data_IF_935358108113
#
_entry.id   IF_935358108113
#
_cell.length_a   1.000
_cell.length_b   1.000
_cell.length_c   1.000
_cell.angle_alpha   90.00
_cell.angle_beta   90.00
_cell.angle_gamma   90.00
#
_symmetry.space_group_name_H-M   'P 1'
#
loop_
_entity.id
_entity.type
_entity.pdbx_description
1 polymer ?
#
# COMPACT_ATOMS: atom_id res chain seq x y z
N UNK A 1 -13.29 16.90 10.48
CA UNK A 1 -12.24 18.02 9.74
C UNK A 1 -13.09 16.93 7.89
N UNK A 2 -13.21 18.11 7.05
CA UNK A 2 -13.69 17.60 6.24
C UNK A 2 -12.74 16.91 5.05
N UNK A 3 -12.98 16.36 3.96
CA UNK A 3 -12.10 15.67 2.80
C UNK A 3 -11.75 16.67 2.01
N UNK A 4 -11.99 17.71 2.24
CA UNK A 4 -11.51 18.94 1.24
C UNK A 4 -10.32 19.28 2.30
N UNK A 5 -10.38 19.68 3.14
CA UNK A 5 -9.17 20.18 4.15
C UNK A 5 -7.71 19.32 4.23
N UNK A 6 -7.88 17.90 3.97
CA UNK A 6 -6.60 17.14 3.71
C UNK A 6 -6.06 16.93 2.43
N UNK A 7 -6.89 17.63 1.50
CA UNK A 7 -6.41 17.98 0.18
C UNK A 7 -5.66 19.05 0.05
N UNK A 8 -6.39 20.08 0.34
CA UNK A 8 -5.56 21.62 0.96
C UNK A 8 -4.30 21.15 1.28
N UNK A 9 -4.51 20.45 2.35
CA UNK A 9 -3.32 20.13 3.35
C UNK A 9 -2.36 19.56 2.56
N UNK A 10 -2.03 18.55 1.71
CA UNK A 10 -1.48 17.72 0.98
C UNK A 10 -0.51 18.70 0.00
N UNK A 11 -1.77 19.58 -0.52
CA UNK A 11 -1.07 20.44 -1.84
C UNK A 11 -0.29 21.64 -0.68
N UNK A 12 -0.86 21.81 0.37
CA UNK A 12 0.33 23.09 0.84
C UNK A 12 1.53 22.53 1.59
N UNK A 13 1.93 21.39 1.64
CA UNK A 13 3.22 20.57 2.15
C UNK A 13 3.57 19.75 0.97
N UNK A 14 3.03 20.39 -0.39
CA UNK A 14 3.96 19.54 -1.64
C UNK A 14 4.06 18.03 -1.87
N UNK A 15 2.58 17.54 -1.07
CA UNK A 15 2.52 16.26 -1.48
C UNK A 15 1.41 15.88 -2.45
N UNK A 16 1.81 14.98 -3.23
CA UNK A 16 0.55 14.62 -4.86
C UNK A 16 -0.57 14.17 -4.85
N UNK A 17 -0.96 13.27 -3.32
CA UNK A 17 -2.10 12.96 -2.69
C UNK A 17 -2.44 13.44 -1.43
N UNK A 18 -3.59 13.04 -0.96
CA UNK A 18 -4.21 13.51 -0.06
C UNK A 18 -4.23 11.73 1.05
N UNK A 19 -3.87 10.94 0.46
CA UNK A 19 -3.35 9.37 0.36
C UNK A 19 -2.61 9.10 1.62
N UNK A 20 -1.27 10.36 1.59
CA UNK A 20 -0.11 10.36 2.09
C UNK A 20 -0.14 10.42 3.85
N UNK A 21 -1.90 11.23 4.15
CA UNK A 21 -2.17 11.19 5.49
C UNK A 21 -2.56 9.77 6.39
N UNK A 22 -3.08 9.08 4.94
CA UNK A 22 -3.69 7.42 5.49
C UNK A 22 -2.59 7.00 6.00
N UNK A 23 -1.62 6.56 5.39
CA UNK A 23 0.14 6.08 5.63
C UNK A 23 0.62 6.87 6.81
N UNK A 24 0.79 7.94 7.25
CA UNK A 24 1.28 8.41 8.11
C UNK A 24 0.50 7.92 9.12
N UNK A 25 -0.68 8.31 9.53
CA UNK A 25 -1.50 8.00 10.59
C UNK A 25 -1.61 6.26 10.69
N UNK A 26 -1.48 5.33 9.83
CA UNK A 26 -1.31 4.10 10.16
C UNK A 26 0.42 3.81 10.58
N UNK A 27 1.68 4.59 9.85
CA UNK A 27 2.93 3.87 10.22
C UNK A 27 3.46 4.72 11.67
N UNK A 28 2.38 5.51 12.19
CA UNK A 28 2.52 5.85 13.52
C UNK A 28 2.34 5.14 14.88
N UNK A 29 1.21 4.23 14.32
CA UNK A 29 0.73 2.90 15.18
C UNK A 29 1.83 1.47 14.81
N UNK A 30 2.67 1.61 14.02
CA UNK A 30 3.36 0.44 13.40
C UNK A 30 4.39 0.15 14.17
N UNK A 31 5.17 0.08 15.52
CA UNK A 31 6.11 0.32 16.08
C UNK A 31 7.22 -0.30 15.52
N UNK A 32 6.75 -1.43 14.87
CA UNK A 32 8.10 -2.30 14.02
C UNK A 32 8.92 -1.67 12.48
N UNK A 33 8.17 -0.56 12.40
CA UNK A 33 8.24 0.33 11.33
C UNK A 33 9.41 1.54 11.72
N UNK A 34 10.99 1.08 12.05
CA UNK A 34 12.01 1.83 12.64
C UNK A 34 12.56 2.80 11.42
N UNK A 35 13.33 1.85 10.87
CA UNK A 35 14.10 2.52 10.17
C UNK A 35 14.34 1.58 8.96
N UNK A 36 13.35 1.34 7.84
CA UNK A 36 13.41 0.51 6.74
C UNK A 36 14.27 0.83 5.79
N UNK A 37 15.06 -0.49 5.23
CA UNK A 37 15.83 -0.22 4.07
C UNK A 37 15.77 -0.33 3.03
N UNK A 38 14.65 -0.94 2.94
CA UNK A 38 13.82 -1.37 1.67
C UNK A 38 12.49 -1.57 1.48
N UNK A 39 11.83 -0.80 0.63
CA UNK A 39 10.50 -0.30 0.86
C UNK A 39 9.84 -0.93 -0.64
N UNK A 40 8.78 -1.58 -0.52
CA UNK A 40 8.08 -1.75 -1.93
C UNK A 40 6.55 -1.10 -1.54
N UNK A 41 6.51 -0.25 -2.71
CA UNK A 41 5.34 0.35 -2.74
C UNK A 41 4.37 -0.66 -4.30
N UNK A 42 3.15 -1.15 -4.22
CA UNK A 42 2.39 -1.80 -5.23
C UNK A 42 1.04 -0.99 -5.11
N UNK A 43 1.15 -0.40 -6.10
CA UNK A 43 -0.30 0.60 -6.98
C UNK A 43 0.19 1.49 -6.56
N UNK A 44 1.51 2.42 -6.56
CA UNK A 44 2.50 3.26 -6.11
C UNK A 44 1.50 4.90 -6.72
N UNK A 45 0.92 4.56 -8.31
CA UNK A 45 1.10 6.02 -8.48
C UNK A 45 -0.24 6.72 -8.22
N UNK A 46 -0.24 8.06 -7.99
CA UNK A 46 0.08 9.01 -8.70
C UNK A 46 1.23 9.31 -7.90
N UNK A 47 2.11 8.21 -6.62
CA UNK A 47 3.25 8.59 -5.93
C UNK A 47 3.35 9.11 -4.68
N UNK A 48 2.21 9.55 -4.27
CA UNK A 48 1.86 10.07 -2.82
C UNK A 48 2.74 9.27 -1.88
N UNK A 49 2.36 8.29 -1.98
CA UNK A 49 3.20 7.18 -0.37
C UNK A 49 4.53 7.21 -0.50
N UNK A 50 4.97 6.89 -1.96
CA UNK A 50 6.53 6.81 -2.14
C UNK A 50 6.97 7.87 -1.92
N UNK A 51 6.43 9.26 -2.66
CA UNK A 51 7.26 10.27 -2.38
C UNK A 51 7.04 10.74 -0.58
N UNK A 52 6.62 10.62 -0.04
CA UNK A 52 6.49 10.64 1.49
C UNK A 52 7.65 9.78 2.37
N UNK A 53 7.64 8.34 1.78
CA UNK A 53 8.40 7.40 2.20
C UNK A 53 9.99 7.92 1.78
N UNK A 54 10.25 8.72 0.49
CA UNK A 54 11.53 9.09 0.17
C UNK A 54 12.14 10.24 1.02
N UNK A 55 10.99 10.85 1.42
CA UNK A 55 11.55 12.04 2.46
C UNK A 55 11.71 11.45 3.82
N UNK A 56 10.84 10.50 4.31
CA UNK A 56 10.86 10.07 5.46
C UNK A 56 12.29 9.37 5.90
N UNK A 57 12.43 8.40 5.24
CA UNK A 57 13.60 7.28 5.24
C UNK A 57 14.45 7.81 3.56
N UNK A 58 15.29 8.73 4.04
CA UNK A 58 15.94 9.47 3.11
C UNK A 58 17.83 8.11 2.58
N UNK A 59 17.60 6.89 3.10
CA UNK A 59 18.76 6.11 3.80
C UNK A 59 17.61 4.72 2.44
N UNK A 60 16.69 4.95 2.65
CA UNK A 60 15.88 3.54 2.37
C UNK A 60 16.01 3.48 0.81
N UNK A 61 15.93 2.23 0.01
CA UNK A 61 15.70 1.96 -1.40
C UNK A 61 14.16 1.67 -1.96
N UNK A 62 13.73 2.44 -2.76
CA UNK A 62 12.42 2.59 -2.33
C UNK A 62 11.83 1.75 -3.65
N UNK A 63 11.56 1.13 -3.94
CA UNK A 63 10.75 0.17 -5.33
C UNK A 63 9.09 0.51 -5.32
N UNK A 64 8.54 1.56 -6.93
CA UNK A 64 7.49 1.71 -6.45
C UNK A 64 6.59 1.05 -8.09
N UNK A 65 5.89 0.26 -7.88
CA UNK A 65 5.19 -0.05 -9.04
C UNK A 65 3.82 0.21 -9.23
N UNK A 66 3.48 0.16 -10.58
CA UNK A 66 2.12 0.38 -11.31
C UNK A 66 1.86 0.45 -12.72
N UNK A 67 0.86 -0.02 -13.13
CA UNK A 67 0.22 -0.99 -14.23
C UNK A 67 0.68 0.94 -15.28
N UNK A 68 0.35 1.89 -14.65
CA UNK A 68 0.01 3.70 -14.51
C UNK A 68 1.25 4.34 -14.76
N UNK A 69 1.54 5.09 -15.46
CA UNK A 69 2.67 6.30 -15.76
C UNK A 69 2.71 7.02 -14.20
N UNK A 70 3.55 7.34 -13.47
CA UNK A 70 4.08 7.90 -12.87
C UNK A 70 5.47 9.03 -12.96
N UNK A 71 5.44 10.24 -12.77
CA UNK A 71 6.49 11.26 -12.39
C UNK A 71 7.09 10.64 -11.91
N UNK A 72 8.22 11.13 -12.22
CA UNK A 72 9.50 10.75 -11.36
C UNK A 72 9.90 11.04 -9.97
N UNK A 73 10.33 10.15 -8.87
CA UNK A 73 10.53 10.84 -7.66
C UNK A 73 11.67 10.53 -6.80
N UNK A 74 12.62 11.69 -6.79
CA UNK A 74 13.61 11.47 -6.49
C UNK A 74 14.03 10.37 -4.77
N UNK A 75 14.81 9.39 -5.50
CA UNK A 75 15.14 8.25 -4.13
C UNK A 75 13.81 7.13 -4.62
N UNK A 76 13.47 6.98 -5.55
CA UNK A 76 11.82 6.26 -5.80
C UNK A 76 12.57 5.27 -7.28
N UNK A 77 12.73 4.07 -7.56
CA UNK A 77 12.99 3.47 -8.48
C UNK A 77 11.41 3.02 -9.09
N UNK A 78 11.20 3.48 -9.77
CA UNK A 78 9.85 3.34 -10.19
C UNK A 78 9.74 2.06 -11.38
N UNK A 79 8.77 1.13 -11.46
CA UNK A 79 8.95 0.12 -12.55
C UNK A 79 6.79 0.28 -12.67
N UNK A 80 7.31 0.69 -14.24
CA UNK A 80 5.90 0.65 -15.14
C UNK A 80 5.49 -0.81 -15.26
N UNK A 81 4.84 -2.01 -14.51
CA UNK A 81 4.86 -3.13 -15.08
C UNK A 81 3.24 -3.49 -13.91
N UNK A 82 2.55 -4.76 -14.52
CA UNK A 82 1.31 -5.76 -14.29
C UNK A 82 1.84 -6.22 -12.57
N UNK A 83 1.26 -6.25 -11.59
CA UNK A 83 1.53 -6.55 -10.36
C UNK A 83 1.90 -8.29 -10.35
N UNK A 84 1.19 -8.59 -11.08
CA UNK A 84 0.54 -9.97 -11.89
C UNK A 84 1.98 -10.48 -12.48
N UNK A 85 2.69 -9.65 -12.99
CA UNK A 85 4.30 -9.80 -13.62
C UNK A 85 5.89 -9.64 -12.55
N UNK A 86 5.42 -9.35 -10.62
CA UNK A 86 6.09 -8.76 -9.70
C UNK A 86 7.06 -9.91 -9.97
N UNK A 87 7.05 -11.54 -10.18
CA UNK A 87 8.21 -11.91 -10.28
C UNK A 87 9.50 -11.99 -11.06
N UNK A 88 8.95 -11.45 -12.46
CA UNK A 88 9.47 -11.53 -13.59
C UNK A 88 10.44 -10.08 -14.07
N UNK A 89 10.72 -9.66 -13.04
CA UNK A 89 11.29 -7.94 -12.89
C UNK A 89 12.56 -8.08 -12.18
N UNK A 90 12.88 -8.09 -13.23
CA UNK A 90 14.73 -8.51 -13.03
C UNK A 90 15.10 -7.47 -12.13
N UNK A 91 15.26 -6.01 -11.20
CA UNK A 91 15.10 -5.48 -10.51
C UNK A 91 15.15 -5.89 -9.25
N UNK A 92 13.96 -6.58 -9.13
CA UNK A 92 13.37 -7.50 -7.81
C UNK A 92 13.92 -8.85 -7.92
N UNK A 93 14.21 -9.07 -8.79
CA UNK A 93 14.48 -11.02 -8.60
C UNK A 93 15.74 -11.88 -7.38
N UNK A 94 16.66 -10.26 -6.94
CA UNK A 94 17.38 -10.52 -5.80
C UNK A 94 16.88 -10.32 -4.63
N UNK A 95 16.03 -9.81 -4.36
CA UNK A 95 15.51 -8.97 -3.40
C UNK A 95 14.21 -9.84 -2.43
N UNK A 96 14.15 -10.87 -3.27
CA UNK A 96 12.82 -11.52 -2.03
C UNK A 96 13.21 -11.63 -0.97
N UNK A 97 12.44 -11.67 -0.05
CA UNK A 97 12.31 -11.77 1.56
C UNK A 97 12.93 -10.85 2.37
N UNK A 98 13.57 -9.70 1.60
CA UNK A 98 14.12 -8.95 1.93
C UNK A 98 13.58 -7.40 2.20
N UNK A 99 12.48 -6.72 1.79
CA UNK A 99 11.67 -5.64 2.60
C UNK A 99 11.16 -5.96 3.10
N UNK A 100 11.68 -4.59 3.90
CA UNK A 100 11.59 -4.90 5.40
C UNK A 100 10.02 -3.98 5.56
N UNK A 101 9.14 -2.79 4.28
CA UNK A 101 8.11 -2.48 4.46
C UNK A 101 7.64 -2.99 3.17
N UNK A 102 6.07 -3.53 2.87
CA UNK A 102 5.33 -3.37 1.63
C UNK A 102 4.38 -3.07 2.09
N UNK A 103 3.87 -1.86 1.11
CA UNK A 103 3.03 -1.17 1.48
C UNK A 103 1.30 -1.28 -0.04
N UNK A 104 0.19 -0.81 -0.01
CA UNK A 104 -0.36 -0.75 -0.77
C UNK A 104 -1.87 0.32 -0.93
N UNK A 105 -2.12 0.66 -1.77
CA UNK A 105 -3.29 1.80 -1.87
C UNK A 105 -4.02 1.52 -2.69
N UNK A 106 -3.76 -0.24 -3.30
CA UNK A 106 -4.13 0.01 -4.54
C UNK A 106 -6.17 -0.53 -4.38
N UNK A 107 -6.96 -0.23 -5.60
CA UNK A 107 -8.21 -0.63 -5.68
C UNK A 107 -8.59 -0.78 -6.80
N UNK A 108 -9.44 -1.86 -7.29
CA UNK A 108 -10.28 -2.15 -7.97
C UNK A 108 -10.94 -1.15 -9.34
N UNK A 109 -11.11 -0.55 -10.53
CA UNK A 109 -12.48 0.05 -10.55
C UNK A 109 -13.91 -0.01 -10.22
N UNK A 110 -14.48 0.50 -9.68
CA UNK A 110 -15.81 0.00 -8.94
C UNK A 110 -17.02 0.17 -10.04
N UNK A 111 -17.83 -1.29 -10.04
CA UNK A 111 -18.65 -1.09 -10.90
C UNK A 111 -20.19 -0.18 -10.61
N UNK A 112 -19.90 -0.32 -9.43
CA UNK A 112 -21.18 0.23 -8.37
C UNK A 112 -21.88 -0.50 -8.46
N UNK A 113 -21.90 -2.17 -8.78
CA UNK A 113 -22.52 -3.21 -8.48
C UNK A 113 -21.64 -3.99 -7.22
N UNK A 114 -22.47 -4.31 -5.96
CA UNK A 114 -21.63 -4.24 -4.61
C UNK A 114 -21.30 -5.84 -4.85
N UNK A 115 -21.78 -7.03 -5.34
CA UNK A 115 -21.47 -8.23 -5.57
C UNK A 115 -19.87 -8.22 -6.52
N UNK A 116 -20.02 -7.72 -7.54
CA UNK A 116 -19.18 -7.50 -8.62
C UNK A 116 -17.90 -7.06 -7.99
N UNK A 117 -17.90 -5.83 -7.59
CA UNK A 117 -16.75 -4.86 -6.63
C UNK A 117 -16.54 -5.29 -5.55
N UNK A 118 -17.04 -6.43 -4.75
CA UNK A 118 -16.83 -7.14 -3.33
C UNK A 118 -16.00 -8.39 -4.31
N UNK A 119 -16.08 -9.15 -4.89
CA UNK A 119 -15.29 -10.07 -5.50
C UNK A 119 -13.92 -9.72 -6.00
N UNK A 120 -14.11 -8.48 -6.69
CA UNK A 120 -13.13 -7.49 -7.69
C UNK A 120 -12.00 -7.19 -6.63
N UNK A 121 -12.56 -6.77 -5.37
CA UNK A 121 -11.46 -6.26 -3.80
C UNK A 121 -10.74 -7.17 -3.54
N UNK A 122 -11.81 -8.86 -3.48
CA UNK A 122 -11.34 -9.70 -3.19
C UNK A 122 -9.85 -10.08 -4.03
N UNK A 123 -10.38 -10.38 -4.90
CA UNK A 123 -9.16 -10.37 -5.84
C UNK A 123 -8.07 -9.66 -6.02
N UNK A 124 -7.90 -9.05 -6.36
CA UNK A 124 -6.91 -7.89 -6.08
C UNK A 124 -6.19 -8.27 -4.77
N UNK A 125 -6.75 -7.98 -4.04
CA UNK A 125 -6.12 -8.08 -2.59
C UNK A 125 -5.37 -9.53 -2.33
N UNK A 126 -6.09 -10.37 -2.50
CA UNK A 126 -5.00 -11.86 -2.79
C UNK A 126 -3.98 -11.78 -3.53
N UNK A 127 -4.17 -10.97 -4.59
CA UNK A 127 -3.05 -10.53 -5.46
C UNK A 127 -1.91 -10.10 -4.95
N UNK A 128 -2.26 -9.32 -4.56
CA UNK A 128 -1.53 -8.22 -3.53
C UNK A 128 -0.68 -8.55 -2.41
N UNK A 129 -1.36 -9.55 -1.59
CA UNK A 129 -0.72 -10.44 -0.54
C UNK A 129 0.64 -11.01 -0.65
N UNK A 130 -0.20 -12.02 -2.23
CA UNK A 130 0.79 -13.38 -2.93
C UNK A 130 1.91 -12.46 -3.30
N UNK A 131 1.93 -11.48 -4.37
CA UNK A 131 3.19 -10.43 -4.42
C UNK A 131 3.69 -10.13 -3.35
N UNK A 132 3.22 -9.38 -1.96
CA UNK A 132 3.88 -8.75 -0.79
C UNK A 132 4.60 -9.97 0.05
N UNK A 133 4.37 -10.92 0.00
CA UNK A 133 4.72 -12.47 0.69
C UNK A 133 5.96 -12.83 0.23
N UNK A 134 5.75 -12.31 -1.31
CA UNK A 134 7.51 -12.99 -2.34
C UNK A 134 8.42 -12.10 -1.51
N UNK A 135 7.94 -10.78 -1.36
CA UNK A 135 8.87 -9.87 -1.00
C UNK A 135 9.71 -9.36 0.33
N UNK A 136 8.44 -9.61 1.49
CA UNK A 136 8.34 -9.79 2.43
C UNK A 136 9.59 -10.47 3.03
N UNK A 137 10.52 -9.59 4.27
CA UNK A 137 11.33 -10.16 4.90
C UNK A 137 10.63 -10.65 6.31
N UNK A 138 11.00 -11.88 6.91
CA UNK A 138 10.87 -12.34 8.52
C UNK A 138 9.84 -11.40 8.95
N UNK A 139 10.69 -10.34 9.57
CA UNK A 139 9.95 -9.19 10.50
C UNK A 139 9.83 -8.28 9.47
N UNK A 140 9.66 -8.24 8.53
CA UNK A 140 8.83 -6.89 7.48
C UNK A 140 7.73 -6.63 8.41
N UNK A 141 6.69 -5.47 7.51
CA UNK A 141 5.32 -5.36 8.10
C UNK A 141 5.26 -4.79 6.60
N UNK A 142 3.87 -5.59 6.49
CA UNK A 142 2.92 -5.15 5.49
C UNK A 142 1.59 -4.56 5.26
N UNK A 143 1.17 -3.58 4.84
CA UNK A 143 0.14 -2.34 4.59
C UNK A 143 -0.77 -2.30 3.79
N UNK A 144 -1.98 -3.08 3.80
CA UNK A 144 -3.12 -3.13 2.36
C UNK A 144 -4.09 -2.35 3.16
N UNK A 145 -4.67 -1.59 1.46
CA UNK A 145 -5.98 -1.35 1.58
C UNK A 145 -6.77 -2.71 1.52
N UNK A 146 -8.12 -2.18 2.10
CA UNK A 146 -9.31 -3.29 1.89
C UNK A 146 -10.27 -2.57 2.00
N UNK A 147 -11.61 -3.18 2.17
CA UNK A 147 -12.95 -2.47 2.22
C UNK A 147 -13.59 -3.68 3.20
N UNK A 148 -14.65 -2.95 4.39
CA UNK A 148 -15.22 -3.74 4.93
C UNK A 148 -16.52 -3.78 4.19
N UNK A 149 -16.43 -5.11 3.70
CA UNK A 149 -17.53 -5.85 2.87
C UNK A 149 -17.60 -7.17 3.88
N UNK A 150 -18.37 -8.28 2.68
CA UNK A 150 -18.72 -10.29 3.35
C UNK A 150 -17.29 -10.49 2.59
N UNK A 151 -16.63 -10.24 2.09
CA UNK A 151 -14.94 -10.80 2.15
C UNK A 151 -14.25 -10.44 2.88
N UNK A 152 -14.43 -9.75 3.78
CA UNK A 152 -13.09 -9.09 4.41
C UNK A 152 -12.95 -9.89 5.10
N UNK A 153 -13.78 -11.29 5.88
CA UNK A 153 -13.13 -12.34 6.89
C UNK A 153 -12.51 -13.11 6.23
N UNK A 154 -12.92 -13.36 4.70
CA UNK A 154 -12.13 -14.36 4.07
C UNK A 154 -10.74 -13.54 3.39
N UNK A 155 -10.71 -12.62 3.49
CA UNK A 155 -9.18 -12.20 3.04
C UNK A 155 -8.19 -11.92 4.31
N UNK A 156 -8.60 -11.20 5.50
CA UNK A 156 -8.09 -11.64 6.82
C UNK A 156 -7.54 -13.08 7.32
N UNK A 157 -8.07 -14.08 6.76
CA UNK A 157 -8.06 -15.11 6.93
C UNK A 157 -6.56 -15.74 6.07
N UNK A 158 -6.26 -15.23 5.03
CA UNK A 158 -5.53 -15.28 3.97
C UNK A 158 -4.60 -15.10 4.94
N UNK A 159 -4.52 -13.56 5.37
CA UNK A 159 -3.34 -13.11 5.65
C UNK A 159 -2.69 -13.22 6.95
N UNK A 160 -3.14 -14.04 7.71
CA UNK A 160 -3.33 -14.85 9.08
C UNK A 160 -2.89 -16.12 8.72
N UNK A 161 -2.90 -16.66 7.71
CA UNK A 161 -1.40 -18.11 7.43
C UNK A 161 -0.69 -17.66 7.08
N UNK A 162 -0.03 -16.52 6.41
CA UNK A 162 1.06 -16.36 5.85
C UNK A 162 1.95 -14.33 7.12
N UNK A 163 1.55 -14.21 8.15
CA UNK A 163 1.57 -13.40 8.72
C UNK A 163 1.61 -13.39 10.13
N UNK A 164 2.09 -13.21 11.19
CA UNK A 164 2.30 -13.65 12.66
C UNK A 164 0.87 -12.44 12.93
N UNK A 165 0.51 -11.59 12.82
CA UNK A 165 -0.06 -10.69 13.72
C UNK A 165 -0.59 -10.01 12.56
N UNK A 166 -2.14 -9.87 12.41
CA UNK A 166 -3.44 -8.81 11.76
C UNK A 166 -3.83 -7.98 12.74
N UNK A 167 -3.54 -6.53 11.76
CA UNK A 167 -4.33 -5.89 12.76
C UNK A 167 -4.78 -4.41 11.61
N UNK A 168 -6.37 -4.22 12.35
CA UNK A 168 -6.86 -3.35 11.38
C UNK A 168 -6.66 -1.46 11.62
N UNK A 169 -6.65 -1.36 10.65
CA UNK A 169 -6.69 0.43 10.94
C UNK A 169 -7.52 1.17 10.38
N UNK A 170 -8.33 2.47 10.58
CA UNK A 170 -9.15 3.10 10.12
C UNK A 170 -8.65 4.91 10.17
N UNK A 171 -7.89 4.84 9.34
CA UNK A 171 -7.06 6.23 9.36
C UNK A 171 -8.64 7.77 9.32
N UNK A 172 -7.92 8.99 10.03
CA UNK A 172 -9.02 9.22 9.99
C UNK A 172 -9.24 10.43 9.03
N UNK A 173 -7.84 10.89 8.15
CA UNK A 173 -7.93 10.93 6.76
C UNK A 173 -8.56 10.25 5.38
N UNK A 174 -9.29 9.14 5.98
CA UNK A 174 -10.06 8.65 5.01
C UNK A 174 -11.53 9.15 5.31
N UNK A 175 -12.07 8.92 3.71
CA UNK A 175 -13.95 9.56 4.25
C UNK A 175 -14.31 8.83 5.31
N UNK A 176 -15.36 9.42 5.62
CA UNK A 176 -16.19 9.08 7.06
C UNK A 176 -17.31 8.28 6.19
N UNK A 177 -17.59 8.24 5.36
CA UNK A 177 -18.69 7.59 4.30
C UNK A 177 -18.16 6.44 3.61
N UNK A 178 -16.87 6.51 3.94
CA UNK A 178 -15.84 4.94 3.08
C UNK A 178 -15.93 4.25 4.07
N UNK A 179 -15.62 3.05 3.52
CA UNK A 179 -15.90 1.23 3.93
C UNK A 179 -14.19 1.12 3.85
N UNK A 180 -13.51 2.09 3.50
CA UNK A 180 -11.62 1.45 3.43
C UNK A 180 -11.68 1.70 4.56
N UNK A 181 -10.57 0.45 4.71
CA UNK A 181 -9.71 0.00 5.50
C UNK A 181 -8.54 -0.13 5.39
N UNK A 182 -7.46 -0.62 6.48
CA UNK A 182 -6.08 -1.00 6.08
C UNK A 182 -5.70 -2.39 7.09
N UNK A 183 -5.56 -3.33 6.67
CA UNK A 183 -4.94 -4.34 7.50
C UNK A 183 -3.50 -4.49 7.28
N UNK A 184 -2.34 -4.82 8.30
CA UNK A 184 -1.29 -4.88 9.09
C UNK A 184 -0.70 -5.76 9.50
#
# INVERSE_FOLDING_TARGET
>A
MHADNWAQKAKSLGYRSRAVFKLIQITEKIKQIKNPNLILDIGAAPGGWSHYLANKYPRAEIFAIDILEMEQIKGVKFIQEDLRNIEKIDQLSSLKNKFNLVISDLAPNLSGISSIDEENILELNLLTLEGAIKFLDSNGVFIVKTFQNSNLRKFRKEMEKNLKIVQTAKPAASKKQSKEIYLY
#
